data_IF_706011903616
#
_entry.id   IF_706011903616
#
_cell.length_a   1.000
_cell.length_b   1.000
_cell.length_c   1.000
_cell.angle_alpha   90.00
_cell.angle_beta   90.00
_cell.angle_gamma   90.00
#
_symmetry.space_group_name_H-M   'P 1'
#
loop_
_entity.id
_entity.type
_entity.pdbx_description
1 polymer ?
#
# COMPACT_ATOMS: atom_id res chain seq x y z
N UNK A 1 11.00 -31.11 -13.54
CA UNK A 1 11.54 -29.59 -13.80
C UNK A 1 10.30 -28.99 -13.12
N UNK A 2 10.82 -28.48 -12.39
CA UNK A 2 9.76 -27.07 -11.52
C UNK A 2 10.06 -25.73 -12.28
N UNK A 3 8.82 -25.26 -13.17
CA UNK A 3 8.87 -24.00 -13.41
C UNK A 3 8.43 -23.18 -12.39
N UNK A 4 8.77 -22.26 -11.36
CA UNK A 4 7.60 -21.76 -10.28
C UNK A 4 7.37 -21.02 -10.82
N UNK A 5 6.10 -20.30 -10.96
CA UNK A 5 5.33 -19.27 -11.30
C UNK A 5 5.16 -18.81 -9.59
N UNK A 6 5.71 -17.32 -9.94
CA UNK A 6 5.45 -16.53 -8.55
C UNK A 6 5.03 -15.19 -8.69
N UNK A 7 3.51 -15.00 -8.16
CA UNK A 7 2.87 -13.94 -8.36
C UNK A 7 3.52 -12.86 -7.04
N UNK A 8 3.94 -11.99 -7.45
CA UNK A 8 4.51 -10.81 -6.50
C UNK A 8 3.49 -9.86 -6.02
N UNK A 9 3.90 -9.27 -4.71
CA UNK A 9 2.91 -8.24 -4.23
C UNK A 9 2.80 -7.13 -4.91
N UNK A 10 3.26 -6.77 -5.67
CA UNK A 10 3.69 -5.37 -6.78
C UNK A 10 2.37 -5.92 -8.21
N UNK A 11 2.89 -6.79 -8.45
CA UNK A 11 1.40 -7.70 -9.32
C UNK A 11 0.44 -7.72 -8.95
N UNK A 12 0.12 -8.16 -8.06
CA UNK A 12 -1.46 -8.44 -6.99
C UNK A 12 -1.89 -6.45 -6.34
N UNK A 13 -0.99 -6.01 -6.08
CA UNK A 13 -1.29 -4.50 -5.79
C UNK A 13 -2.18 -4.06 -7.44
N UNK A 14 -1.29 -3.86 -8.48
CA UNK A 14 -1.75 -3.31 -9.85
C UNK A 14 -2.94 -4.38 -10.31
N UNK A 15 -3.34 -5.64 -9.70
CA UNK A 15 -4.04 -6.15 -10.44
C UNK A 15 -5.57 -7.19 -9.03
N UNK A 16 -5.93 -6.15 -8.35
CA UNK A 16 -7.23 -6.69 -7.57
C UNK A 16 -7.67 -7.38 -8.22
N UNK A 17 -8.25 -8.41 -7.37
CA UNK A 17 -9.44 -9.19 -7.89
C UNK A 17 -9.74 -9.78 -9.56
N UNK A 18 -8.41 -9.62 -9.76
CA UNK A 18 -8.67 -10.17 -11.22
C UNK A 18 -8.68 -11.49 -11.44
N UNK A 19 -8.75 -12.28 -12.56
CA UNK A 19 -9.04 -13.59 -12.82
C UNK A 19 -7.77 -13.59 -14.00
N UNK A 20 -6.97 -14.68 -13.71
CA UNK A 20 -6.20 -15.29 -14.77
C UNK A 20 -6.34 -16.16 -15.97
N UNK A 21 -5.64 -16.53 -16.47
CA UNK A 21 -5.87 -18.19 -17.43
C UNK A 21 -4.64 -18.13 -17.26
N UNK A 22 -3.55 -19.26 -16.57
CA UNK A 22 -2.49 -20.03 -17.10
C UNK A 22 -2.47 -20.47 -18.09
N UNK A 23 -2.04 -20.58 -19.40
CA UNK A 23 -1.75 -21.50 -20.69
C UNK A 23 -0.50 -21.94 -20.07
N UNK A 24 0.00 -22.83 -20.21
CA UNK A 24 0.89 -23.80 -20.47
C UNK A 24 0.72 -23.94 -22.35
N UNK A 25 2.08 -24.27 -22.99
CA UNK A 25 2.51 -24.34 -24.08
C UNK A 25 3.66 -25.28 -24.40
N UNK A 26 3.59 -26.67 -25.00
CA UNK A 26 4.79 -27.33 -25.43
C UNK A 26 4.36 -27.32 -26.84
N UNK A 27 5.97 -26.62 -27.04
CA UNK A 27 6.27 -26.81 -28.90
C UNK A 27 7.53 -27.94 -28.88
N UNK A 28 7.26 -28.43 -30.25
CA UNK A 28 8.45 -29.41 -30.83
C UNK A 28 9.08 -29.10 -32.45
N UNK A 29 10.36 -29.00 -32.17
CA UNK A 29 10.02 -29.11 -33.88
C UNK A 29 10.44 -30.51 -34.37
N UNK A 30 10.58 -31.86 -33.48
CA UNK A 30 10.77 -33.47 -33.66
C UNK A 30 9.28 -34.19 -33.94
N UNK A 31 8.70 -33.60 -33.39
CA UNK A 31 7.18 -33.79 -33.38
C UNK A 31 5.84 -33.05 -33.61
N UNK A 32 4.82 -33.44 -34.09
CA UNK A 32 3.44 -32.90 -33.99
C UNK A 32 2.79 -32.98 -32.69
N UNK A 33 3.03 -31.82 -32.03
CA UNK A 33 2.14 -31.74 -30.22
C UNK A 33 0.62 -31.28 -30.23
N UNK A 34 0.32 -32.03 -29.66
CA UNK A 34 -1.59 -31.47 -29.97
C UNK A 34 -1.21 -30.10 -28.40
N UNK A 35 -2.25 -29.41 -29.46
CA UNK A 35 -1.79 -27.92 -28.32
C UNK A 35 -2.69 -27.69 -27.40
N UNK A 36 -4.03 -28.41 -27.96
CA UNK A 36 -5.20 -28.38 -27.05
C UNK A 36 -4.92 -28.71 -25.48
N UNK A 37 -4.62 -27.33 -24.79
CA UNK A 37 -4.72 -27.40 -23.28
C UNK A 37 -5.84 -26.90 -22.48
N UNK A 38 -6.24 -27.53 -21.47
CA UNK A 38 -7.57 -27.26 -20.49
C UNK A 38 -6.90 -25.90 -19.92
N UNK A 39 -7.37 -25.10 -20.40
CA UNK A 39 -7.12 -23.43 -19.60
C UNK A 39 -7.76 -24.06 -18.38
N UNK A 40 -7.00 -23.79 -16.81
CA UNK A 40 -7.44 -23.47 -15.97
C UNK A 40 -7.62 -22.18 -15.43
N UNK A 41 -8.79 -21.67 -14.94
CA UNK A 41 -8.61 -20.08 -14.04
C UNK A 41 -8.10 -20.43 -12.59
N UNK A 42 -7.25 -19.64 -12.43
CA UNK A 42 -7.16 -19.20 -11.03
C UNK A 42 -7.48 -17.64 -10.91
N UNK A 43 -8.29 -17.92 -9.31
CA UNK A 43 -9.09 -16.83 -8.78
C UNK A 43 -7.60 -16.13 -7.92
N UNK A 44 -7.33 -15.27 -7.78
CA UNK A 44 -6.64 -14.49 -6.50
C UNK A 44 -7.32 -13.76 -5.80
N UNK A 45 -7.49 -14.28 -4.88
CA UNK A 45 -8.61 -13.37 -3.50
C UNK A 45 -7.46 -12.42 -3.16
N UNK A 46 -7.70 -11.00 -3.15
CA UNK A 46 -6.82 -9.89 -2.44
C UNK A 46 -7.50 -9.48 -1.38
N UNK A 47 -8.50 -10.30 -1.12
CA UNK A 47 -9.28 -9.46 0.17
C UNK A 47 -8.32 -10.35 1.88
N UNK A 48 -7.23 -10.38 1.84
CA UNK A 48 -6.15 -10.60 2.85
C UNK A 48 -5.28 -9.40 3.08
N UNK A 49 -5.33 -8.61 1.48
CA UNK A 49 -4.33 -7.30 1.65
C UNK A 49 -5.09 -6.33 2.49
N UNK A 50 -5.42 -6.04 3.70
CA UNK A 50 -6.05 -5.66 4.55
C UNK A 50 -4.92 -4.40 4.82
N UNK A 51 -5.16 -3.03 4.54
CA UNK A 51 -4.21 -2.10 5.33
C UNK A 51 -4.32 -1.72 6.70
N UNK A 52 -2.57 -1.64 7.05
CA UNK A 52 -2.18 -1.54 8.56
C UNK A 52 -2.14 0.02 8.72
N UNK A 53 -2.40 0.74 9.00
CA UNK A 53 -2.24 2.21 9.25
C UNK A 53 -0.98 1.88 10.01
N UNK A 54 0.05 2.89 10.14
CA UNK A 54 1.15 2.99 10.95
C UNK A 54 2.35 4.23 10.22
N UNK A 55 2.59 4.79 11.72
CA UNK A 55 3.98 5.79 11.27
C UNK A 55 4.45 6.16 12.35
N UNK A 56 5.95 6.78 12.28
CA UNK A 56 6.70 7.17 13.48
C UNK A 56 6.92 8.62 12.80
N UNK A 57 7.08 9.71 13.64
CA UNK A 57 7.52 10.77 13.64
C UNK A 57 8.95 11.35 13.99
N UNK A 58 9.40 12.41 14.25
CA UNK A 58 10.50 13.08 14.47
C UNK A 58 10.52 14.08 14.41
N UNK A 59 11.18 15.21 15.26
CA UNK A 59 11.29 16.82 14.81
C UNK A 59 12.64 17.38 14.55
N UNK A 60 12.48 18.03 13.68
CA UNK A 60 13.38 18.81 12.81
C UNK A 60 14.28 19.28 13.65
N UNK A 61 15.47 18.54 13.50
CA UNK A 61 16.81 18.94 14.58
C UNK A 61 17.10 20.73 14.77
N UNK A 62 16.65 21.67 13.55
CA UNK A 62 16.87 23.23 13.55
C UNK A 62 15.67 23.38 14.18
N UNK A 63 14.38 23.31 13.83
CA UNK A 63 13.38 23.69 13.93
C UNK A 63 12.10 22.93 14.59
N UNK A 64 12.15 23.25 15.65
CA UNK A 64 10.94 22.50 16.77
C UNK A 64 9.07 22.40 16.32
N UNK A 65 9.11 23.44 15.61
CA UNK A 65 7.78 23.25 15.07
C UNK A 65 7.63 22.30 13.46
N UNK A 66 8.61 21.87 12.33
CA UNK A 66 8.85 20.73 11.86
C UNK A 66 9.00 19.79 12.06
N UNK A 67 8.04 18.91 11.78
CA UNK A 67 7.76 17.08 12.21
C UNK A 67 7.71 16.67 10.90
N UNK A 68 8.71 15.58 11.04
CA UNK A 68 8.85 14.55 9.67
C UNK A 68 8.61 13.47 10.41
N UNK A 69 7.22 13.46 9.32
CA UNK A 69 6.68 12.02 9.31
C UNK A 69 7.11 10.59 8.41
N UNK A 70 7.37 9.46 8.87
CA UNK A 70 7.90 8.17 8.40
C UNK A 70 6.17 7.54 8.43
N UNK A 71 5.85 7.02 6.94
CA UNK A 71 5.10 6.15 6.91
C UNK A 71 5.60 4.74 7.10
N UNK A 72 4.84 4.30 7.65
CA UNK A 72 5.65 2.42 8.03
C UNK A 72 4.37 1.15 7.98
N UNK A 73 3.18 1.61 6.98
CA UNK A 73 2.05 1.19 7.10
C UNK A 73 2.54 -0.12 5.87
N UNK A 74 1.70 -1.28 6.31
CA UNK A 74 1.26 -2.49 5.30
C UNK A 74 0.24 -1.86 4.92
N UNK A 75 0.79 -2.94 3.36
CA UNK A 75 -0.43 -3.02 2.47
C UNK A 75 -1.23 -2.07 2.06
N UNK A 76 -1.12 -0.54 2.32
CA UNK A 76 -1.31 0.95 1.74
C UNK A 76 -0.85 1.38 0.70
N UNK A 77 -1.46 1.57 -0.39
CA UNK A 77 -1.11 1.92 -1.79
C UNK A 77 -1.76 3.11 -1.96
N UNK A 78 -2.62 4.03 -1.04
CA UNK A 78 -2.74 5.79 -0.84
C UNK A 78 -3.03 6.38 0.46
N UNK A 79 -2.58 7.35 0.90
CA UNK A 79 -2.23 8.10 1.98
C UNK A 79 -3.20 9.26 2.21
N UNK A 80 -3.72 9.53 3.41
CA UNK A 80 -4.32 10.86 3.88
C UNK A 80 -3.83 11.00 5.21
N UNK A 81 -3.27 11.75 5.24
CA UNK A 81 -2.93 12.36 6.30
C UNK A 81 -3.47 13.91 6.64
N UNK A 82 -3.95 14.06 8.14
CA UNK A 82 -4.81 15.06 9.05
C UNK A 82 -3.63 15.20 10.30
N UNK A 83 -2.84 16.47 9.84
CA UNK A 83 -2.22 16.97 11.47
C UNK A 83 -2.52 17.36 12.13
N UNK A 84 -4.02 17.86 12.47
CA UNK A 84 -4.99 17.84 13.64
C UNK A 84 -4.77 19.71 13.86
N UNK A 85 -4.05 20.48 13.09
CA UNK A 85 -4.05 21.82 13.37
C UNK A 85 -5.09 22.76 12.40
N UNK A 86 -6.08 22.00 11.71
CA UNK A 86 -6.83 22.59 10.57
C UNK A 86 -5.93 22.57 9.21
N UNK A 87 -4.55 22.45 9.34
CA UNK A 87 -4.25 22.65 7.69
C UNK A 87 -4.69 21.67 6.44
N UNK A 88 -4.59 22.24 5.57
CA UNK A 88 -4.95 21.12 4.84
C UNK A 88 -4.20 19.49 4.41
N UNK A 89 -4.83 18.71 4.05
CA UNK A 89 -4.79 17.18 4.39
C UNK A 89 -3.66 17.50 3.48
N UNK A 90 -2.58 15.90 3.70
CA UNK A 90 -1.79 15.49 2.76
C UNK A 90 -1.84 14.31 2.27
N UNK A 91 -1.64 13.82 0.89
CA UNK A 91 -1.34 12.87 0.35
C UNK A 91 -0.14 11.75 -0.09
N UNK A 92 0.70 12.63 0.50
CA UNK A 92 2.09 12.64 0.28
C UNK A 92 2.03 10.79 1.41
N UNK A 93 3.44 9.75 0.90
CA UNK A 93 3.71 8.63 1.64
C UNK A 93 4.22 9.31 2.93
N UNK A 94 5.30 10.25 2.96
CA UNK A 94 6.00 10.29 4.24
C UNK A 94 6.30 11.92 4.31
N UNK A 95 5.45 12.54 4.46
CA UNK A 95 5.18 14.19 4.55
C UNK A 95 6.07 15.19 5.84
N UNK A 96 6.53 16.01 5.11
CA UNK A 96 6.86 16.74 6.64
C UNK A 96 5.89 18.07 6.41
N UNK A 97 5.58 18.41 7.42
CA UNK A 97 4.64 19.55 8.03
C UNK A 97 5.53 20.18 9.29
N UNK A 98 4.87 21.55 8.44
CA UNK A 98 5.14 22.65 9.44
C UNK A 98 4.19 23.17 10.22
N UNK A 99 4.14 23.01 11.48
CA UNK A 99 2.79 24.28 12.22
C UNK A 99 3.28 25.38 12.76
N UNK A 100 2.34 26.15 12.37
CA UNK A 100 2.22 27.64 12.78
C UNK A 100 2.48 27.75 14.48
N UNK A 101 1.81 27.15 15.83
CA UNK A 101 1.86 27.32 16.64
C UNK A 101 2.56 26.08 17.80
N UNK A 102 3.29 26.46 18.68
CA UNK A 102 3.42 25.05 19.70
C UNK A 102 2.33 24.72 20.52
N UNK A 103 1.86 23.61 20.76
CA UNK A 103 0.86 22.48 20.83
C UNK A 103 0.40 21.02 20.69
N UNK A 104 0.19 20.57 21.16
CA UNK A 104 -0.23 18.98 21.19
C UNK A 104 -1.58 18.95 20.38
N UNK A 105 -0.81 18.28 18.59
CA UNK A 105 -1.96 17.92 18.06
C UNK A 105 -2.33 16.38 18.11
N UNK A 106 -3.36 16.13 17.68
CA UNK A 106 -3.35 14.79 16.78
C UNK A 106 -3.49 14.07 15.96
N UNK A 107 -2.70 13.87 15.17
CA UNK A 107 -2.07 13.35 13.95
C UNK A 107 -2.73 11.81 13.13
N UNK A 108 -3.49 11.98 12.34
CA UNK A 108 -4.37 10.96 11.68
C UNK A 108 -3.62 10.07 10.58
N UNK A 109 -3.15 9.27 10.30
CA UNK A 109 -3.20 9.09 9.30
C UNK A 109 -4.55 7.54 8.76
N UNK A 110 -4.70 7.77 7.70
CA UNK A 110 -5.79 7.19 6.86
C UNK A 110 -5.05 6.30 5.41
N UNK A 111 -4.99 5.18 5.27
CA UNK A 111 -4.40 4.34 4.23
C UNK A 111 -5.58 3.16 4.04
N UNK A 112 -5.54 3.45 2.56
CA UNK A 112 -6.22 2.66 1.80
C UNK A 112 -5.80 1.52 1.19
N UNK A 113 -6.27 0.60 1.18
CA UNK A 113 -5.90 -1.10 0.31
C UNK A 113 -6.02 -0.77 -1.26
N UNK A 114 -5.57 -2.08 -2.31
CA UNK A 114 -5.68 -2.17 -3.14
C UNK A 114 -7.10 -2.12 -3.34
N UNK A 115 -8.00 -2.76 -3.07
CA UNK A 115 -9.39 -2.61 -3.02
C UNK A 115 -10.15 -1.38 -2.74
N UNK A 116 -9.35 -0.07 -2.88
CA UNK A 116 -9.69 1.33 -2.81
C UNK A 116 -10.71 1.08 -1.13
N UNK A 117 -11.42 2.13 -1.08
CA UNK A 117 -12.28 2.61 0.82
C UNK A 117 -13.19 1.25 1.17
N UNK A 118 -13.14 0.71 0.43
CA UNK A 118 -13.36 -0.91 1.32
C UNK A 118 -12.72 -1.49 2.19
N UNK A 119 -11.51 -1.15 2.02
CA UNK A 119 -10.60 -1.63 3.01
C UNK A 119 -9.45 -0.54 3.24
N UNK A 120 -9.90 0.55 4.41
CA UNK A 120 -8.95 1.24 5.51
C UNK A 120 -8.39 1.01 6.63
N UNK A 121 -7.78 1.84 7.10
CA UNK A 121 -6.98 1.67 8.25
C UNK A 121 -6.76 2.45 8.68
N UNK A 122 -6.77 3.50 9.63
CA UNK A 122 -6.39 4.36 10.50
C UNK A 122 -5.71 3.83 11.59
N UNK A 123 -4.63 5.35 11.86
CA UNK A 123 -3.68 5.42 13.13
C UNK A 123 -3.68 6.60 13.47
N UNK A 124 -3.99 6.81 14.77
CA UNK A 124 -3.96 8.09 15.81
C UNK A 124 -2.58 8.17 16.49
N UNK A 125 -1.88 9.34 16.39
CA UNK A 125 -0.96 9.47 17.33
C UNK A 125 -0.92 11.16 17.90
N UNK A 126 -0.73 11.49 19.48
CA UNK A 126 -0.23 12.77 19.63
C UNK A 126 0.73 13.13 19.42
N UNK A 127 1.24 14.20 19.06
CA UNK A 127 2.56 14.92 18.48
C UNK A 127 2.30 16.19 19.42
N UNK A 128 3.85 16.41 19.83
CA UNK A 128 4.00 17.45 20.58
C UNK A 128 4.92 18.48 20.26
N UNK A 129 4.16 19.70 20.02
CA UNK A 129 5.06 20.46 19.23
C UNK A 129 5.53 21.48 20.02
N UNK A 130 7.25 21.91 19.98
CA UNK A 130 7.21 22.86 21.39
C UNK A 130 7.57 24.22 20.31
#
# INVERSE_FOLDING_TARGET
MTFPLAIDLPFLLNNPNKAYAIGVSISSTERKVNTSLNTTIVYINTSFLIPVANFTFAKDAVDAKKINFTNTSGYGVSYNWNFGDGSAVSTEKSPIHIYASAGTYTVTLTTAGVTGDAQKSLKTASVVVN
#
